data_IF_752013727002
#
_entry.id   IF_752013727002
#
_cell.length_a   1.000
_cell.length_b   1.000
_cell.length_c   1.000
_cell.angle_alpha   90.00
_cell.angle_beta   90.00
_cell.angle_gamma   90.00
#
_symmetry.space_group_name_H-M   'P 1'
#
loop_
_entity.id
_entity.type
_entity.pdbx_description
1 polymer ?
#
# COMPACT_ATOMS: atom_id res chain seq x y z
N UNK A 1 3.11 3.76 -1.38
CA UNK A 1 2.87 5.01 -0.35
C UNK A 1 1.48 5.30 -0.36
N UNK A 2 1.15 6.43 0.90
CA UNK A 2 0.17 6.38 1.28
C UNK A 2 -0.01 7.78 1.30
N UNK A 3 -1.10 9.12 0.86
CA UNK A 3 -1.30 10.05 0.75
C UNK A 3 -1.70 10.60 2.17
N UNK A 4 -1.70 9.48 3.50
CA UNK A 4 -2.83 10.43 4.40
C UNK A 4 -1.81 11.59 5.14
N UNK A 5 -2.06 12.26 6.06
CA UNK A 5 -1.31 13.39 6.45
C UNK A 5 0.10 12.79 7.46
N UNK A 6 0.00 11.55 7.80
CA UNK A 6 1.25 10.76 8.42
C UNK A 6 1.99 10.14 7.07
N UNK A 7 1.69 9.69 6.14
CA UNK A 7 2.16 8.81 5.07
C UNK A 7 2.93 10.00 4.53
N UNK A 8 2.47 11.69 3.96
CA UNK A 8 3.05 12.99 3.47
C UNK A 8 4.00 13.59 4.19
N UNK A 9 4.05 12.99 5.60
CA UNK A 9 4.70 13.35 6.59
C UNK A 9 6.50 13.49 6.10
N UNK A 10 7.11 14.54 5.67
CA UNK A 10 8.65 14.41 5.48
C UNK A 10 9.57 14.21 6.45
N UNK A 11 10.49 13.29 6.61
CA UNK A 11 11.79 13.04 7.80
C UNK A 11 12.65 14.35 7.48
N UNK A 12 12.89 14.45 9.02
CA UNK A 12 13.21 15.96 9.51
C UNK A 12 14.97 15.52 10.08
N UNK A 13 15.19 14.16 9.92
CA UNK A 13 16.56 13.74 9.96
C UNK A 13 16.86 12.54 8.94
N UNK A 14 18.31 13.06 8.58
CA UNK A 14 18.64 12.24 6.85
C UNK A 14 17.70 11.71 6.28
N UNK A 15 17.38 13.38 5.36
CA UNK A 15 16.09 13.45 4.82
C UNK A 15 16.26 12.54 3.41
N UNK A 16 17.67 12.85 2.89
CA UNK A 16 18.08 12.36 1.51
C UNK A 16 18.02 11.23 1.56
N UNK A 17 18.66 10.64 2.33
CA UNK A 17 18.39 8.88 2.96
C UNK A 17 16.93 8.29 2.64
N UNK A 18 16.63 9.06 3.68
CA UNK A 18 14.85 8.51 3.75
C UNK A 18 13.73 8.56 2.40
N UNK A 19 14.20 10.17 2.12
CA UNK A 19 13.13 10.45 0.14
C UNK A 19 14.19 8.87 -0.60
N UNK A 20 14.82 9.17 -0.91
CA UNK A 20 15.57 8.00 -1.76
C UNK A 20 15.13 6.85 -1.39
N UNK A 21 15.09 6.13 0.01
CA UNK A 21 14.63 4.80 0.68
C UNK A 21 13.41 4.67 -0.03
N UNK A 22 12.27 5.82 0.85
CA UNK A 22 10.59 5.60 0.27
C UNK A 22 10.59 5.32 -1.33
N UNK A 23 11.19 6.34 -1.99
CA UNK A 23 11.45 6.08 -3.44
C UNK A 23 10.93 4.62 -4.07
N UNK A 24 12.15 4.28 -3.47
CA UNK A 24 12.81 3.08 -4.18
C UNK A 24 11.95 1.87 -3.35
N UNK A 25 11.32 1.73 -2.40
CA UNK A 25 10.32 1.29 -1.83
C UNK A 25 8.69 1.35 -2.82
N UNK A 26 8.73 2.57 -3.25
CA UNK A 26 7.15 2.55 -4.01
C UNK A 26 7.57 2.34 -5.39
N UNK A 27 8.90 1.89 -6.15
CA UNK A 27 9.04 1.54 -7.21
C UNK A 27 8.87 0.11 -7.03
N UNK A 28 9.88 -0.35 -5.95
CA UNK A 28 9.56 -1.82 -5.82
C UNK A 28 8.07 -2.80 -5.75
N UNK A 29 7.27 -1.79 -4.78
CA UNK A 29 6.09 -2.16 -4.52
C UNK A 29 5.03 -2.13 -5.62
N UNK A 30 5.28 -1.25 -6.48
CA UNK A 30 4.63 -1.48 -7.54
C UNK A 30 5.52 -2.47 -8.64
N UNK A 31 6.44 -2.89 -8.81
CA UNK A 31 6.92 -3.82 -9.54
C UNK A 31 6.41 -4.98 -8.89
N UNK A 32 6.47 -5.28 -7.75
CA UNK A 32 6.27 -6.77 -7.17
C UNK A 32 4.16 -6.81 -7.57
N UNK A 33 3.63 -5.57 -7.14
CA UNK A 33 2.32 -5.90 -7.83
C UNK A 33 1.79 -6.45 -9.00
N UNK A 34 2.64 -5.77 -10.08
CA UNK A 34 2.70 -6.22 -11.74
C UNK A 34 3.12 -7.25 -11.81
N UNK A 35 3.96 -8.07 -11.00
CA UNK A 35 4.49 -9.45 -10.93
C UNK A 35 3.41 -10.44 -10.46
N UNK A 36 3.37 -9.95 -9.49
CA UNK A 36 1.74 -10.56 -8.91
C UNK A 36 0.39 -10.82 -9.79
N UNK A 37 -0.04 -9.53 -10.27
CA UNK A 37 -1.14 -9.56 -10.84
C UNK A 37 -0.60 -10.39 -12.40
N UNK A 38 0.11 -10.60 -12.87
CA UNK A 38 0.72 -11.32 -14.27
C UNK A 38 1.06 -12.81 -13.88
N UNK A 39 1.42 -12.91 -12.66
CA UNK A 39 0.82 -14.60 -12.11
C UNK A 39 -0.46 -15.30 -11.56
N UNK A 40 -1.29 -13.95 -12.04
CA UNK A 40 -2.74 -14.66 -11.81
C UNK A 40 -3.34 -14.24 -10.58
N UNK A 41 -2.38 -13.40 -9.48
CA UNK A 41 -2.69 -13.20 -8.21
C UNK A 41 -3.53 -11.28 -8.24
N UNK A 42 -4.28 -11.51 -7.67
CA UNK A 42 -5.22 -10.15 -6.93
C UNK A 42 -4.25 -9.48 -5.89
N UNK A 43 -3.42 -8.20 -6.13
CA UNK A 43 -3.47 -7.52 -5.30
C UNK A 43 -4.07 -6.55 -4.31
N UNK A 44 -4.16 -6.76 -3.08
CA UNK A 44 -5.12 -5.59 -2.00
C UNK A 44 -3.94 -5.29 -1.43
N UNK A 45 -3.87 -4.00 -1.60
CA UNK A 45 -3.36 -2.91 -0.10
C UNK A 45 -4.14 -2.31 0.56
N UNK A 46 -3.71 -2.87 1.91
CA UNK A 46 -4.44 -1.62 3.42
C UNK A 46 -3.33 -1.28 3.47
N UNK A 47 -3.31 -0.24 3.83
CA UNK A 47 -2.60 0.63 4.85
C UNK A 47 -2.77 1.09 6.13
N UNK A 48 -1.99 1.07 6.82
CA UNK A 48 -2.26 1.86 8.51
C UNK A 48 -2.68 2.49 9.04
N UNK A 49 -2.78 3.27 7.55
CA UNK A 49 -4.05 4.37 8.21
C UNK A 49 -5.15 4.04 7.75
N UNK A 50 -6.22 3.10 6.79
CA UNK A 50 -7.38 2.51 6.62
C UNK A 50 -7.70 1.67 7.62
N UNK A 51 -6.46 0.83 8.33
CA UNK A 51 -7.38 0.15 9.49
C UNK A 51 -7.89 0.61 11.19
N UNK A 52 -7.77 2.16 10.69
CA UNK A 52 -8.16 3.31 11.72
C UNK A 52 -9.15 3.76 11.26
N UNK A 53 -9.67 3.51 10.33
CA UNK A 53 -10.90 4.08 9.67
C UNK A 53 -12.09 3.05 10.26
N UNK A 54 -13.53 3.11 10.93
CA UNK A 54 -14.55 1.96 10.67
C UNK A 54 -15.11 1.89 9.92
N UNK A 55 -15.08 0.55 10.07
CA UNK A 55 -15.60 -0.13 7.96
C UNK A 55 -14.22 -0.35 7.58
N UNK A 56 -13.09 -0.31 7.42
CA UNK A 56 -12.13 -0.87 6.69
C UNK A 56 -12.27 -2.24 6.33
N UNK A 57 -12.65 -3.39 7.27
CA UNK A 57 -13.05 -5.18 7.40
C UNK A 57 -14.29 -4.90 5.88
N UNK A 58 -14.99 -4.40 5.84
CA UNK A 58 -15.86 -4.24 4.83
C UNK A 58 -15.15 -4.57 3.16
N UNK A 59 -14.46 -3.32 3.30
CA UNK A 59 -13.44 -3.03 2.00
C UNK A 59 -12.67 -4.13 2.13
N UNK A 60 -11.72 -4.90 2.83
CA UNK A 60 -11.11 -6.37 2.51
C UNK A 60 -12.54 -7.26 2.65
N UNK A 61 -13.42 -7.74 3.42
CA UNK A 61 -14.36 -8.42 2.99
C UNK A 61 -15.03 -8.63 1.38
N UNK A 62 -15.26 -7.53 1.23
CA UNK A 62 -15.53 -7.36 -0.40
C UNK A 62 -14.92 -7.62 -1.70
N UNK A 63 -13.45 -7.14 -0.93
CA UNK A 63 -12.16 -7.29 -2.18
C UNK A 63 -12.07 -8.76 -1.75
N UNK A 64 -12.37 -10.13 -1.08
CA UNK A 64 -12.02 -11.66 -0.93
C UNK A 64 -13.24 -12.55 -1.76
N UNK A 65 -14.72 -11.51 -1.60
CA UNK A 65 -15.77 -12.25 -1.91
C UNK A 65 -15.82 -12.47 -3.39
N UNK A 66 -15.21 -10.92 -4.33
CA UNK A 66 -15.45 -11.12 -5.90
C UNK A 66 -14.42 -12.24 -5.84
N UNK A 67 -13.48 -13.18 -5.58
CA UNK A 67 -13.41 -14.35 -5.60
C UNK A 67 -13.97 -15.43 -5.90
N UNK A 68 -15.21 -15.48 -5.11
CA UNK A 68 -15.90 -16.82 -4.84
C UNK A 68 -16.84 -17.34 -5.67
N UNK A 69 -17.10 -16.54 -6.85
CA UNK A 69 -18.15 -16.65 -7.85
C UNK A 69 -17.89 -17.31 -9.05
#
# INVERSE_FOLDING_TARGET
GHDCPRGARQPKGNADYWIAKIDRNRTRDARVADELTAAGWRVLTLWECDLKQPGWEERLITALRRETA
#
